data_IF_336822029952
#
_entry.id   IF_336822029952
#
_cell.length_a   1.000
_cell.length_b   1.000
_cell.length_c   1.000
_cell.angle_alpha   90.00
_cell.angle_beta   90.00
_cell.angle_gamma   90.00
#
_symmetry.space_group_name_H-M   'P 1'
#
loop_
_entity.id
_entity.type
_entity.pdbx_description
1 polymer ?
#
# COMPACT_ATOMS: atom_id res chain seq x y z
N UNK A 1 -40.52 97.15 -24.29
CA UNK A 1 -39.14 97.33 -24.84
C UNK A 1 -37.98 97.94 -23.62
N UNK A 2 -37.06 97.52 -24.42
CA UNK A 2 -35.54 97.58 -23.99
C UNK A 2 -35.13 96.90 -23.06
N UNK A 3 -34.24 95.38 -23.23
CA UNK A 3 -32.87 95.33 -23.89
C UNK A 3 -32.09 95.60 -23.32
N UNK A 4 -31.00 94.66 -23.75
CA UNK A 4 -29.73 94.79 -22.71
C UNK A 4 -29.03 94.79 -22.27
N UNK A 5 -28.38 94.08 -21.69
CA UNK A 5 -27.46 92.64 -22.24
C UNK A 5 -25.91 92.47 -21.66
N UNK A 6 -25.90 91.18 -20.48
CA UNK A 6 -25.12 91.06 -20.05
C UNK A 6 -25.49 89.24 -18.85
N UNK A 7 -26.08 88.48 -19.67
CA UNK A 7 -25.95 87.39 -19.13
C UNK A 7 -24.57 87.00 -19.55
N UNK A 8 -23.93 85.82 -19.10
CA UNK A 8 -22.85 85.58 -18.90
C UNK A 8 -21.70 85.66 -18.60
N UNK A 9 -21.14 85.47 -17.11
CA UNK A 9 -20.59 84.75 -16.15
C UNK A 9 -21.10 83.37 -15.67
N UNK A 10 -19.84 82.60 -15.98
CA UNK A 10 -19.90 81.19 -15.32
C UNK A 10 -20.16 81.11 -13.48
N UNK A 11 -20.76 80.01 -13.32
CA UNK A 11 -21.00 79.93 -12.14
C UNK A 11 -19.68 80.03 -11.33
N UNK A 12 -19.35 80.49 -10.61
CA UNK A 12 -18.41 80.13 -9.41
C UNK A 12 -18.26 78.70 -8.29
N UNK A 13 -17.43 77.93 -8.49
CA UNK A 13 -17.01 76.65 -7.65
C UNK A 13 -17.22 77.01 -6.44
N UNK A 14 -18.25 77.03 -5.85
CA UNK A 14 -18.60 76.96 -4.46
C UNK A 14 -17.61 75.53 -3.79
N UNK A 15 -16.20 76.07 -3.45
CA UNK A 15 -15.56 75.18 -2.74
C UNK A 15 -15.59 75.45 -1.77
N UNK A 16 -17.19 74.30 -0.75
CA UNK A 16 -17.55 74.26 0.77
C UNK A 16 -16.11 73.92 1.52
N UNK A 17 -15.77 74.71 2.22
CA UNK A 17 -13.91 74.63 2.63
C UNK A 17 -14.74 73.81 4.75
N UNK A 18 -15.52 73.31 4.06
CA UNK A 18 -15.92 72.45 5.76
C UNK A 18 -15.14 73.12 7.17
N UNK A 19 -15.24 73.87 7.76
CA UNK A 19 -14.87 74.82 9.29
C UNK A 19 -14.11 73.08 9.76
N UNK A 20 -13.09 73.57 9.81
CA UNK A 20 -12.02 72.60 10.71
C UNK A 20 -12.44 73.51 12.16
N UNK A 21 -12.95 72.42 13.06
CA UNK A 21 -12.71 73.07 14.19
C UNK A 21 -11.54 73.06 15.16
N UNK A 22 -11.34 73.72 15.61
CA UNK A 22 -10.04 73.99 16.19
C UNK A 22 -9.86 72.65 17.22
N UNK A 23 -8.53 71.86 17.36
CA UNK A 23 -8.38 70.87 18.20
C UNK A 23 -7.97 71.07 19.10
N UNK A 24 -8.57 70.83 20.17
CA UNK A 24 -7.89 71.08 22.11
C UNK A 24 -7.15 70.70 22.07
N UNK A 25 -6.49 71.61 23.76
CA UNK A 25 -5.11 71.70 23.55
C UNK A 25 -4.61 69.87 24.17
N UNK A 26 -5.69 69.99 25.24
CA UNK A 26 -5.42 68.04 25.62
C UNK A 26 -5.55 66.90 24.47
N UNK A 27 -6.07 67.50 23.07
CA UNK A 27 -5.70 66.22 22.01
C UNK A 27 -4.34 66.03 21.23
N UNK A 28 -3.86 67.59 21.61
CA UNK A 28 -2.29 67.53 21.02
C UNK A 28 -1.31 67.24 21.76
N UNK A 29 -1.77 67.09 23.46
CA UNK A 29 -0.56 66.35 24.21
C UNK A 29 -1.01 64.71 24.59
N UNK A 30 -1.63 64.13 24.36
CA UNK A 30 -2.65 62.43 24.36
C UNK A 30 -1.22 62.19 23.38
N UNK A 31 -1.11 60.63 23.81
CA UNK A 31 0.02 59.77 22.88
C UNK A 31 -0.82 59.75 21.79
N UNK A 32 0.07 59.55 20.13
CA UNK A 32 -0.94 59.58 19.18
C UNK A 32 -0.41 58.27 19.20
N UNK A 33 -2.04 58.01 19.35
CA UNK A 33 -2.74 56.65 19.10
C UNK A 33 -2.16 56.17 17.43
N UNK A 34 -0.66 55.15 17.67
CA UNK A 34 -0.43 54.26 16.22
C UNK A 34 -1.39 53.80 15.94
N UNK A 35 -2.20 53.98 14.93
CA UNK A 35 -2.73 53.04 13.96
C UNK A 35 -2.42 51.59 14.47
N UNK A 36 -3.71 50.67 14.14
CA UNK A 36 -4.41 49.13 14.64
C UNK A 36 -2.62 48.50 13.35
N UNK A 37 -1.95 47.61 14.00
CA UNK A 37 -0.81 47.32 12.61
C UNK A 37 -2.00 46.41 12.27
N UNK A 38 -1.68 46.24 10.36
CA UNK A 38 -2.52 46.00 9.93
C UNK A 38 -3.44 44.24 10.14
N UNK A 39 -4.50 44.24 10.10
CA UNK A 39 -4.99 42.70 10.47
C UNK A 39 -4.27 42.04 9.38
N UNK A 40 -3.73 41.01 10.11
CA UNK A 40 -2.40 39.86 9.20
C UNK A 40 -3.91 38.95 8.60
N UNK A 41 -3.06 38.87 7.12
CA UNK A 41 -4.73 38.13 6.13
C UNK A 41 -4.46 36.80 6.95
N UNK A 42 -5.63 36.89 7.58
CA UNK A 42 -6.23 35.40 7.80
C UNK A 42 -6.45 34.76 6.43
N UNK A 43 -5.78 33.04 6.65
CA UNK A 43 -6.23 32.60 5.73
C UNK A 43 -6.88 32.44 4.26
N UNK A 44 -6.37 32.19 3.45
CA UNK A 44 -6.90 31.18 2.03
C UNK A 44 -5.79 29.90 1.76
N UNK A 45 -5.03 29.61 2.67
CA UNK A 45 -4.49 28.89 1.95
C UNK A 45 -3.54 27.45 3.44
N UNK A 46 -4.45 27.52 4.43
CA UNK A 46 -3.82 26.68 5.37
C UNK A 46 -4.46 25.09 5.34
N UNK A 47 -5.82 25.63 5.34
CA UNK A 47 -7.16 24.42 4.93
C UNK A 47 -6.68 22.89 4.45
N UNK A 48 -6.38 23.90 2.93
CA UNK A 48 -6.16 22.60 1.90
C UNK A 48 -4.38 22.13 1.92
N UNK A 49 -3.76 23.17 2.56
CA UNK A 49 -2.08 22.44 2.63
C UNK A 49 -2.35 21.29 3.97
N UNK A 50 -3.05 21.67 4.86
CA UNK A 50 -2.78 20.66 6.16
C UNK A 50 -3.62 19.79 5.54
N UNK A 51 -4.92 19.46 5.10
CA UNK A 51 -5.37 18.02 4.75
C UNK A 51 -4.27 17.50 3.38
N UNK A 52 -3.93 18.35 2.58
CA UNK A 52 -3.13 17.44 1.44
C UNK A 52 -1.79 16.51 2.57
N UNK A 53 -1.15 17.55 3.35
CA UNK A 53 0.05 16.92 4.11
C UNK A 53 -0.97 15.91 5.03
N UNK A 54 -2.08 16.54 5.62
CA UNK A 54 -3.11 15.13 6.45
C UNK A 54 -2.77 13.37 5.22
N UNK A 55 -3.16 14.04 4.43
CA UNK A 55 -3.24 12.81 3.84
C UNK A 55 -1.69 12.22 3.25
N UNK A 56 -1.13 12.56 2.58
CA UNK A 56 0.27 12.55 2.12
C UNK A 56 0.72 11.78 3.55
N UNK A 57 0.75 12.34 4.67
CA UNK A 57 1.57 11.44 5.87
C UNK A 57 0.63 10.21 6.22
N UNK A 58 -0.62 10.40 5.77
CA UNK A 58 -1.33 8.88 6.08
C UNK A 58 -1.01 8.05 5.16
N UNK A 59 -0.89 8.08 3.68
CA UNK A 59 -0.60 7.49 2.65
C UNK A 59 1.02 6.90 2.69
N UNK A 60 1.82 7.48 3.32
CA UNK A 60 3.24 7.22 3.79
C UNK A 60 2.96 6.62 4.93
N UNK A 61 2.66 6.76 5.92
CA UNK A 61 2.43 5.93 7.00
C UNK A 61 1.50 4.34 6.75
N UNK A 62 1.12 4.51 5.55
CA UNK A 62 0.13 3.20 4.94
C UNK A 62 1.27 2.25 3.93
N UNK A 63 2.16 3.01 3.61
CA UNK A 63 3.37 2.54 3.01
C UNK A 63 3.94 2.17 3.54
N UNK A 64 4.32 2.70 4.63
CA UNK A 64 5.33 1.62 5.61
C UNK A 64 4.86 0.94 6.29
N UNK A 65 3.48 0.87 7.15
CA UNK A 65 2.83 -0.21 7.22
C UNK A 65 3.13 -1.73 6.66
N UNK A 66 2.45 -1.21 5.20
CA UNK A 66 2.25 -2.10 4.18
C UNK A 66 3.57 -3.04 4.03
N UNK A 67 5.23 -1.62 3.75
CA UNK A 67 6.18 -2.86 4.02
C UNK A 67 7.24 -3.51 4.60
N UNK A 68 6.23 -3.00 5.41
CA UNK A 68 6.29 -3.77 7.38
C UNK A 68 5.73 -5.17 7.09
N UNK A 69 4.72 -5.30 6.76
CA UNK A 69 3.91 -6.33 6.21
C UNK A 69 4.60 -7.51 5.57
N UNK A 70 5.10 -6.84 4.24
CA UNK A 70 5.49 -7.29 3.37
C UNK A 70 6.65 -8.12 3.37
N UNK A 71 7.70 -7.30 4.66
CA UNK A 71 8.95 -7.60 4.98
C UNK A 71 8.57 -8.91 5.95
N UNK A 72 7.54 -8.71 6.91
CA UNK A 72 7.32 -9.86 7.89
C UNK A 72 6.75 -11.32 6.97
N UNK A 73 5.81 -11.03 6.18
CA UNK A 73 5.44 -12.34 5.50
C UNK A 73 6.76 -13.14 4.75
N UNK A 74 7.33 -12.14 4.42
CA UNK A 74 9.09 -12.93 3.42
C UNK A 74 9.47 -13.62 4.69
N UNK A 75 10.20 -13.02 5.63
CA UNK A 75 10.75 -13.60 6.37
C UNK A 75 9.86 -15.04 7.13
N UNK A 76 8.86 -14.96 7.15
CA UNK A 76 8.27 -15.77 7.86
C UNK A 76 8.16 -16.72 6.87
N UNK A 77 8.00 -16.93 5.58
CA UNK A 77 8.13 -17.96 4.34
C UNK A 77 9.22 -18.37 4.04
N UNK A 78 10.82 -17.63 4.36
CA UNK A 78 12.06 -18.46 4.41
C UNK A 78 12.31 -18.70 5.69
N UNK A 79 11.95 -18.68 6.99
CA UNK A 79 11.72 -19.11 8.41
C UNK A 79 12.00 -20.65 8.18
N UNK A 80 12.37 -21.30 9.07
CA UNK A 80 12.43 -22.78 9.19
C UNK A 80 11.23 -23.44 9.37
N UNK A 81 11.09 -24.32 8.79
CA UNK A 81 9.72 -24.93 9.20
C UNK A 81 9.36 -25.58 10.04
N UNK A 82 7.65 -26.07 10.80
CA UNK A 82 7.44 -26.81 12.25
C UNK A 82 7.90 -27.75 12.12
N UNK A 83 8.27 -28.50 11.28
CA UNK A 83 8.47 -30.05 10.62
C UNK A 83 9.40 -31.17 11.55
N UNK A 84 9.45 -31.50 12.16
CA UNK A 84 10.19 -32.38 13.17
C UNK A 84 10.67 -33.59 12.63
N UNK A 85 9.97 -33.84 11.52
CA UNK A 85 10.29 -35.19 11.12
C UNK A 85 9.60 -35.56 9.65
N UNK A 86 10.36 -36.52 8.87
CA UNK A 86 10.10 -36.66 7.30
C UNK A 86 8.70 -36.79 7.41
N UNK A 87 8.09 -36.32 6.81
CA UNK A 87 6.79 -36.90 5.96
C UNK A 87 6.22 -36.46 4.67
N UNK A 88 6.15 -37.39 3.94
CA UNK A 88 5.65 -37.49 2.67
C UNK A 88 4.11 -37.32 2.39
N UNK A 89 3.67 -36.29 1.33
CA UNK A 89 2.08 -35.93 1.32
C UNK A 89 2.17 -36.37 -0.14
N UNK A 90 1.07 -37.08 -1.11
CA UNK A 90 0.44 -37.33 -2.09
C UNK A 90 -0.22 -35.68 -2.53
N UNK A 91 0.64 -34.93 -3.70
CA UNK A 91 -0.22 -33.63 -4.02
C UNK A 91 -0.70 -34.04 -5.20
N UNK A 92 -2.36 -34.58 -5.15
CA UNK A 92 -3.06 -34.50 -6.42
C UNK A 92 -2.85 -33.34 -7.51
N UNK A 93 -3.25 -34.22 -8.78
CA UNK A 93 -3.33 -33.46 -10.15
C UNK A 93 -4.87 -32.68 -9.90
N UNK A 94 -4.98 -31.52 -10.68
CA UNK A 94 -5.78 -30.74 -10.20
C UNK A 94 -6.26 -30.03 -8.81
N UNK A 95 -5.63 -30.23 -7.91
CA UNK A 95 -5.95 -29.35 -6.64
C UNK A 95 -5.48 -28.23 -6.92
N UNK A 96 -5.99 -27.38 -6.31
CA UNK A 96 -5.70 -26.14 -6.72
C UNK A 96 -4.93 -25.32 -5.83
N UNK A 97 -4.30 -24.49 -5.43
CA UNK A 97 -3.11 -24.18 -4.68
C UNK A 97 -3.75 -24.09 -3.20
N UNK A 98 -4.88 -23.69 -3.04
CA UNK A 98 -5.58 -23.51 -1.75
C UNK A 98 -5.80 -24.56 -1.27
N UNK A 99 -6.33 -25.97 -1.94
CA UNK A 99 -6.15 -27.40 -1.09
C UNK A 99 -4.79 -27.87 -0.56
N UNK A 100 -3.91 -27.81 -1.71
CA UNK A 100 -2.21 -28.07 -1.62
C UNK A 100 -2.17 -27.32 -0.27
N UNK A 101 -2.03 -26.13 -0.23
CA UNK A 101 -1.40 -25.43 1.44
C UNK A 101 -2.78 -25.70 2.35
N UNK A 102 -3.61 -25.94 2.40
CA UNK A 102 -4.87 -26.71 3.69
C UNK A 102 -3.89 -28.15 4.00
N UNK A 103 -3.54 -28.80 3.10
CA UNK A 103 -3.01 -30.25 3.10
C UNK A 103 -1.39 -30.07 3.82
N UNK A 104 -1.05 -28.92 3.35
CA UNK A 104 0.57 -28.94 4.02
C UNK A 104 0.31 -28.52 4.90
N UNK A 105 -0.65 -27.82 6.05
CA UNK A 105 -0.80 -27.15 7.33
C UNK A 105 -1.23 -28.12 7.80
N UNK A 106 -2.56 -29.03 7.22
CA UNK A 106 -2.61 -30.07 8.25
C UNK A 106 -1.87 -30.99 8.64
N UNK A 107 -1.00 -31.01 7.90
CA UNK A 107 0.58 -32.55 8.16
C UNK A 107 1.59 -31.86 8.78
N UNK A 108 1.01 -30.48 9.23
CA UNK A 108 2.17 -29.82 10.09
C UNK A 108 3.28 -29.09 8.90
N UNK A 109 3.62 -29.57 7.94
CA UNK A 109 4.41 -29.22 6.75
C UNK A 109 5.20 -27.79 6.87
N UNK A 110 3.85 -26.96 6.76
CA UNK A 110 4.02 -25.56 6.78
C UNK A 110 2.79 -24.92 8.08
N UNK A 111 3.38 -23.98 8.76
CA UNK A 111 2.78 -22.94 9.80
C UNK A 111 1.60 -22.43 9.22
N UNK A 112 1.67 -22.01 8.34
CA UNK A 112 0.03 -21.50 7.72
C UNK A 112 0.01 -21.07 6.26
N UNK A 113 -1.39 -21.51 5.76
CA UNK A 113 -1.59 -21.66 4.48
C UNK A 113 -1.85 -20.54 3.81
N UNK A 114 -1.86 -19.06 4.81
CA UNK A 114 -2.07 -18.27 3.67
C UNK A 114 -1.04 -16.91 3.18
N UNK A 115 0.28 -17.84 4.61
CA UNK A 115 1.39 -17.14 4.21
C UNK A 115 2.22 -17.99 2.80
N UNK A 116 1.57 -19.24 2.97
CA UNK A 116 2.26 -19.85 1.91
C UNK A 116 1.40 -20.03 0.36
N UNK A 117 0.56 -19.20 0.43
CA UNK A 117 -0.54 -19.14 -0.91
C UNK A 117 0.06 -17.02 -1.14
N UNK A 118 -0.16 -16.79 -0.10
CA UNK A 118 0.83 -15.53 -0.90
C UNK A 118 2.04 -15.43 -1.40
N UNK A 119 2.87 -16.42 -1.02
CA UNK A 119 4.16 -16.78 -1.44
C UNK A 119 4.05 -17.33 -2.54
N UNK A 120 3.63 -18.45 -2.88
CA UNK A 120 3.64 -19.33 -4.12
C UNK A 120 2.86 -18.19 -5.19
N UNK A 121 2.23 -17.10 -4.81
CA UNK A 121 1.42 -16.18 -5.54
C UNK A 121 2.74 -15.02 -5.93
N UNK A 122 3.37 -14.39 -5.11
CA UNK A 122 3.94 -13.53 -5.36
C UNK A 122 5.48 -14.31 -6.11
N UNK A 123 5.77 -15.46 -6.04
CA UNK A 123 6.79 -15.79 -6.97
C UNK A 123 6.35 -16.70 -8.40
N UNK A 124 5.06 -15.85 -8.55
CA UNK A 124 4.46 -16.68 -9.80
C UNK A 124 4.20 -18.34 -9.96
N UNK A 125 4.24 -19.06 -8.77
CA UNK A 125 4.46 -20.35 -8.72
C UNK A 125 3.34 -21.33 -8.95
N UNK A 126 2.03 -20.50 -8.78
CA UNK A 126 0.56 -21.24 -8.12
C UNK A 126 0.66 -22.04 -9.97
N UNK A 127 0.66 -21.87 -11.08
CA UNK A 127 0.44 -22.72 -11.80
C UNK A 127 1.71 -23.93 -12.06
N UNK A 128 2.74 -23.41 -11.57
CA UNK A 128 3.93 -23.94 -11.94
C UNK A 128 3.94 -25.66 -10.51
N UNK A 129 3.19 -25.57 -9.67
CA UNK A 129 3.17 -26.81 -8.86
C UNK A 129 2.96 -27.85 -9.63
N UNK A 130 3.43 -29.07 -9.39
CA UNK A 130 3.49 -30.32 -10.09
C UNK A 130 2.93 -30.86 -9.34
N UNK A 131 1.99 -31.85 -9.60
CA UNK A 131 1.52 -32.90 -8.92
C UNK A 131 2.54 -34.43 -9.07
N UNK A 132 2.14 -35.03 -7.41
CA UNK A 132 3.11 -36.38 -7.00
C UNK A 132 2.97 -36.18 -5.87
N UNK A 133 4.08 -37.45 -5.35
CA UNK A 133 4.50 -37.59 -4.08
C UNK A 133 5.57 -37.03 -3.69
N UNK A 134 5.84 -36.43 -2.65
CA UNK A 134 6.90 -35.24 -2.31
C UNK A 134 7.26 -35.62 -0.48
N UNK A 135 8.56 -36.19 -0.91
CA UNK A 135 9.17 -36.05 0.95
C UNK A 135 9.72 -34.75 1.36
N UNK A 136 9.30 -34.42 2.40
CA UNK A 136 9.64 -33.39 3.31
C UNK A 136 10.38 -33.52 4.17
N UNK A 137 11.73 -32.93 4.19
CA UNK A 137 12.66 -33.22 5.36
C UNK A 137 12.31 -32.31 6.34
N UNK A 138 12.81 -32.51 7.92
CA UNK A 138 12.48 -31.83 8.83
C UNK A 138 13.09 -29.98 8.71
N UNK A 139 12.56 -29.51 9.53
CA UNK A 139 13.13 -27.60 9.39
C UNK A 139 13.25 -27.08 7.68
N UNK A 140 12.83 -27.60 6.64
CA UNK A 140 12.30 -26.98 5.54
C UNK A 140 11.37 -25.69 5.85
N UNK A 141 11.79 -24.43 4.98
CA UNK A 141 10.95 -23.39 4.93
C UNK A 141 9.64 -23.54 3.88
N UNK A 142 8.93 -22.40 4.06
CA UNK A 142 7.57 -22.69 3.23
C UNK A 142 8.43 -22.67 1.62
N UNK A 143 9.47 -21.49 1.58
CA UNK A 143 10.25 -21.30 0.25
C UNK A 143 10.31 -22.98 -0.17
N UNK A 144 11.33 -23.50 0.57
CA UNK A 144 12.03 -24.79 0.19
C UNK A 144 10.62 -26.25 -0.25
N UNK A 145 9.66 -25.55 0.65
CA UNK A 145 8.61 -26.49 0.29
C UNK A 145 7.36 -26.47 -1.24
N UNK A 146 7.59 -24.99 -1.30
CA UNK A 146 7.38 -24.82 -2.84
C UNK A 146 7.92 -24.77 -3.45
N UNK A 147 9.35 -24.85 -3.46
CA UNK A 147 10.30 -24.95 -5.02
C UNK A 147 10.62 -26.42 -4.88
N UNK A 148 10.58 -27.54 -4.11
CA UNK A 148 10.13 -28.47 -4.15
C UNK A 148 9.28 -29.31 -4.99
N UNK A 149 8.03 -28.92 -5.02
CA UNK A 149 6.70 -28.93 -5.50
C UNK A 149 6.88 -28.35 -6.91
N UNK A 150 7.03 -27.09 -7.03
CA UNK A 150 7.32 -26.48 -8.38
C UNK A 150 8.65 -27.25 -8.92
N UNK A 151 9.78 -27.45 -8.99
CA UNK A 151 10.93 -28.28 -9.23
C UNK A 151 10.19 -29.70 -10.44
N UNK A 152 9.07 -30.62 -9.27
CA UNK A 152 8.64 -31.63 -8.70
C UNK A 152 10.09 -32.97 -8.88
N UNK A 153 10.75 -32.47 -7.68
CA UNK A 153 11.81 -33.33 -7.20
C UNK A 153 11.41 -33.96 -6.48
N UNK A 154 10.09 -34.65 -6.22
CA UNK A 154 9.57 -35.98 -5.49
C UNK A 154 10.44 -37.05 -5.13
N UNK A 155 9.95 -37.45 -4.52
CA UNK A 155 10.19 -39.33 -3.92
C UNK A 155 10.21 -39.87 -5.73
N UNK A 156 11.65 -40.25 -5.69
CA UNK A 156 11.98 -41.02 -6.95
C UNK A 156 11.80 -42.34 -6.82
N UNK A 157 10.38 -43.41 -7.24
CA UNK A 157 10.65 -44.43 -7.02
C UNK A 157 10.95 -45.08 -8.08
N UNK A 158 12.35 -46.23 -7.34
CA UNK A 158 13.38 -46.96 -8.71
C UNK A 158 12.27 -48.15 -9.12
N UNK A 159 11.86 -47.92 -10.11
CA UNK A 159 11.38 -49.50 -10.78
C UNK A 159 12.44 -50.04 -11.27
N UNK A 160 12.34 -51.47 -10.85
CA UNK A 160 13.52 -52.58 -10.77
C UNK A 160 13.13 -53.31 -12.07
N UNK A 161 13.20 -52.96 -12.98
CA UNK A 161 12.49 -54.12 -14.16
C UNK A 161 13.50 -55.05 -14.85
N UNK A 162 13.04 -56.40 -13.85
CA UNK A 162 13.82 -57.68 -13.99
C UNK A 162 13.89 -57.85 -15.53
N UNK A 163 15.44 -57.66 -15.99
CA UNK A 163 15.48 -57.89 -17.39
C UNK A 163 14.87 -59.41 -17.95
N UNK A 164 13.64 -59.83 -18.59
CA UNK A 164 12.97 -60.63 -19.41
C UNK A 164 11.54 -60.36 -19.61
N UNK A 165 10.89 -58.67 -19.37
CA UNK A 165 9.64 -58.08 -19.51
C UNK A 165 9.96 -58.02 -20.74
N UNK A 166 8.60 -58.51 -21.38
CA UNK A 166 8.74 -58.10 -23.10
C UNK A 166 7.34 -56.67 -22.41
N UNK A 167 7.59 -55.65 -23.36
CA UNK A 167 6.98 -54.23 -23.63
C UNK A 167 5.55 -54.56 -23.11
N UNK A 168 4.46 -55.44 -23.69
CA UNK A 168 3.56 -55.66 -23.24
C UNK A 168 3.17 -55.98 -21.64
N UNK A 169 4.12 -56.33 -21.01
CA UNK A 169 4.07 -56.73 -19.54
C UNK A 169 4.60 -55.53 -18.68
N UNK A 170 5.22 -54.44 -19.22
CA UNK A 170 5.58 -53.45 -18.51
C UNK A 170 4.04 -52.26 -18.59
N UNK A 171 3.72 -52.34 -19.98
CA UNK A 171 2.48 -51.55 -19.64
C UNK A 171 1.21 -51.57 -18.80
N UNK A 172 1.46 -52.94 -18.42
CA UNK A 172 0.31 -53.82 -17.08
C UNK A 172 0.89 -53.28 -15.83
N UNK A 173 1.76 -52.80 -15.82
CA UNK A 173 2.42 -52.25 -14.17
C UNK A 173 2.61 -50.74 -14.06
N UNK A 174 2.22 -50.06 -15.35
CA UNK A 174 1.95 -48.61 -15.28
C UNK A 174 0.55 -48.05 -15.58
N UNK A 175 -0.23 -49.09 -15.55
CA UNK A 175 -1.93 -48.70 -15.26
C UNK A 175 -2.41 -49.14 -13.52
#
# INVERSE_FOLDING_TARGET
MNADDYDNAEPGTSRQFGRVAPRSANEALGPRQVPPPPKRSRQARHGVVVVFNAIFSVMVFMAILASGLVYFGKMRFEEPGPLQTTRTLVVREGSGLARIADQLQLNGIIDNEFIFRLGVRAHRASGALKAGEYAFAPGMSMYDVMETIRTGRGVLHKITFPEGLTSHQMMARLE
#
